data_IF_683646533385
#
_entry.id   IF_683646533385
#
_cell.length_a   1.000
_cell.length_b   1.000
_cell.length_c   1.000
_cell.angle_alpha   90.00
_cell.angle_beta   90.00
_cell.angle_gamma   90.00
#
_symmetry.space_group_name_H-M   'P 1'
#
loop_
_entity.id
_entity.type
_entity.pdbx_description
1 polymer ?
#
# COMPACT_ATOMS: atom_id res chain seq x y z
N UNK A 1 55.44 -47.35 0.42
CA UNK A 1 54.65 -46.81 -1.29
C UNK A 1 53.61 -47.23 -0.88
N UNK A 2 52.83 -47.65 -0.61
CA UNK A 2 51.37 -47.77 -0.67
C UNK A 2 50.48 -47.54 0.37
N UNK A 3 50.56 -46.35 1.15
CA UNK A 3 50.30 -46.10 2.14
C UNK A 3 49.76 -44.63 2.22
N UNK A 4 49.65 -44.14 1.27
CA UNK A 4 49.45 -42.84 0.97
C UNK A 4 48.24 -42.27 -0.17
N UNK A 5 47.68 -43.37 -0.80
CA UNK A 5 46.32 -42.99 -2.07
C UNK A 5 45.60 -43.52 -1.84
N UNK A 6 44.56 -43.05 -0.73
CA UNK A 6 43.31 -42.81 0.03
C UNK A 6 43.18 -42.04 -0.02
N UNK A 7 43.71 -40.97 0.25
CA UNK A 7 42.47 -39.74 0.65
C UNK A 7 42.45 -38.66 -0.61
N UNK A 8 42.78 -39.07 -1.48
CA UNK A 8 42.33 -38.59 -2.81
C UNK A 8 41.81 -38.93 -3.95
N UNK A 9 40.68 -39.85 -3.45
CA UNK A 9 39.52 -40.23 -4.16
C UNK A 9 38.23 -39.90 -3.52
N UNK A 10 38.11 -38.60 -3.06
CA UNK A 10 37.14 -37.67 -2.68
C UNK A 10 36.72 -37.25 -4.00
N UNK A 11 35.78 -38.18 -4.31
CA UNK A 11 34.95 -37.85 -6.12
C UNK A 11 34.83 -36.44 -6.19
N UNK A 12 34.31 -35.65 -7.27
CA UNK A 12 34.29 -33.84 -7.52
C UNK A 12 33.07 -33.87 -7.71
N UNK A 13 32.10 -35.11 -7.86
CA UNK A 13 30.47 -35.19 -7.81
C UNK A 13 29.99 -34.89 -6.76
N UNK A 14 30.77 -34.84 -5.65
CA UNK A 14 30.31 -34.43 -4.14
C UNK A 14 30.62 -33.55 -3.59
N UNK A 15 31.91 -32.82 -4.43
CA UNK A 15 31.87 -31.28 -3.85
C UNK A 15 31.01 -30.49 -4.87
N UNK A 16 30.70 -31.27 -5.86
CA UNK A 16 29.93 -30.36 -6.83
C UNK A 16 28.25 -30.39 -6.04
N UNK A 17 27.64 -31.52 -5.66
CA UNK A 17 26.08 -31.45 -5.08
C UNK A 17 26.62 -30.77 -3.82
N UNK A 18 27.57 -30.63 -3.01
CA UNK A 18 27.57 -29.82 -1.59
C UNK A 18 27.48 -28.27 -1.99
N UNK A 19 27.92 -27.99 -3.17
CA UNK A 19 28.21 -26.76 -3.39
C UNK A 19 27.03 -26.08 -3.92
N UNK A 20 26.47 -27.44 -4.63
CA UNK A 20 24.83 -27.03 -5.37
C UNK A 20 23.88 -26.45 -4.16
N UNK A 21 23.83 -27.54 -3.59
CA UNK A 21 22.83 -27.62 -1.95
C UNK A 21 23.04 -26.60 -0.96
N UNK A 22 24.49 -26.06 -1.16
CA UNK A 22 24.92 -24.82 -0.51
C UNK A 22 24.52 -23.54 -0.90
N UNK A 23 24.47 -23.31 -2.42
CA UNK A 23 24.04 -22.14 -3.04
C UNK A 23 22.47 -22.62 -3.34
N UNK A 24 21.48 -23.61 -3.18
CA UNK A 24 20.15 -23.01 -2.65
C UNK A 24 19.41 -22.99 -1.78
N UNK A 25 20.49 -23.36 -0.28
CA UNK A 25 19.86 -22.51 0.71
C UNK A 25 20.35 -21.16 1.37
N UNK A 26 21.59 -20.87 0.28
CA UNK A 26 21.95 -19.49 0.36
C UNK A 26 20.92 -18.70 -0.14
N UNK A 27 20.71 -19.37 -1.35
CA UNK A 27 19.59 -18.36 -2.36
C UNK A 27 17.97 -18.20 -1.68
N UNK A 28 17.42 -19.81 -0.95
CA UNK A 28 15.90 -20.15 0.20
C UNK A 28 16.31 -18.69 1.17
N UNK A 29 17.60 -18.61 2.00
CA UNK A 29 17.90 -18.11 3.20
C UNK A 29 17.75 -16.20 2.65
N UNK A 30 18.14 -15.95 1.70
CA UNK A 30 18.43 -14.78 1.03
C UNK A 30 16.70 -14.28 0.74
N UNK A 31 15.75 -15.04 0.04
CA UNK A 31 15.07 -14.67 -1.05
C UNK A 31 13.92 -13.93 0.63
N UNK A 32 14.06 -15.46 2.03
CA UNK A 32 13.10 -15.33 2.71
C UNK A 32 13.14 -13.64 4.07
N UNK A 33 14.76 -13.65 3.66
CA UNK A 33 15.33 -12.20 4.23
C UNK A 33 14.48 -10.87 3.45
N UNK A 34 15.01 -11.10 2.26
CA UNK A 34 14.20 -10.14 1.38
C UNK A 34 12.98 -9.61 1.45
N UNK A 35 11.95 -10.98 1.37
CA UNK A 35 10.82 -10.74 1.90
C UNK A 35 10.22 -10.01 3.63
N UNK A 36 10.71 -10.56 4.47
CA UNK A 36 10.76 -10.01 5.93
C UNK A 36 10.89 -8.60 5.60
N UNK A 37 11.91 -7.85 5.21
CA UNK A 37 12.66 -6.78 5.48
C UNK A 37 11.54 -6.03 4.15
N UNK A 38 11.36 -6.46 2.83
CA UNK A 38 9.82 -5.79 2.01
C UNK A 38 8.61 -5.56 2.42
N UNK A 39 8.63 -6.83 3.20
CA UNK A 39 6.71 -7.21 4.17
C UNK A 39 6.91 -5.61 5.35
N UNK A 40 8.30 -5.56 6.32
CA UNK A 40 8.29 -4.66 7.26
C UNK A 40 8.13 -3.34 6.79
N UNK A 41 8.80 -2.77 5.54
CA UNK A 41 8.72 -1.37 5.03
C UNK A 41 7.61 -1.37 4.44
N UNK A 42 6.76 -1.99 3.76
CA UNK A 42 5.46 -2.05 3.37
C UNK A 42 4.30 -1.71 4.60
N UNK A 43 5.02 -2.71 5.83
CA UNK A 43 3.86 -2.53 6.94
C UNK A 43 4.27 -0.82 7.40
N UNK A 44 5.37 -0.52 7.87
CA UNK A 44 5.64 0.81 8.13
C UNK A 44 4.97 1.66 7.35
N UNK A 45 5.05 1.74 6.08
CA UNK A 45 4.43 2.22 5.21
C UNK A 45 3.25 2.82 5.02
N UNK A 46 2.17 1.51 5.48
CA UNK A 46 1.09 1.47 5.65
C UNK A 46 0.76 1.97 6.98
N UNK A 47 1.52 2.11 7.65
CA UNK A 47 0.82 2.59 8.73
C UNK A 47 1.12 4.26 8.90
N UNK A 48 1.80 4.68 8.45
CA UNK A 48 1.88 6.46 7.58
C UNK A 48 0.59 6.90 6.92
N UNK A 49 0.41 5.84 6.00
CA UNK A 49 -0.50 6.69 5.42
C UNK A 49 -1.56 6.30 5.70
N UNK A 50 -1.85 5.01 6.70
CA UNK A 50 -3.24 5.03 7.06
C UNK A 50 -3.70 5.93 7.80
N UNK A 51 -2.66 6.64 9.03
CA UNK A 51 -2.77 7.60 9.79
C UNK A 51 -2.88 8.97 8.97
N UNK A 52 -2.33 9.42 8.11
CA UNK A 52 -2.58 10.27 7.10
C UNK A 52 -4.20 10.44 6.77
N UNK A 53 -4.51 9.00 6.05
CA UNK A 53 -5.85 9.26 5.81
C UNK A 53 -7.03 9.13 6.19
N UNK A 54 -6.71 9.06 8.03
CA UNK A 54 -7.36 8.70 9.26
C UNK A 54 -7.48 9.72 9.71
N UNK A 55 -6.60 11.07 9.77
CA UNK A 55 -6.76 12.35 9.80
C UNK A 55 -7.63 12.95 9.18
N UNK A 56 -7.31 13.02 7.60
CA UNK A 56 -8.28 13.72 6.83
C UNK A 56 -9.45 13.14 6.32
N UNK A 57 -9.87 11.85 7.14
CA UNK A 57 -11.22 10.98 7.10
C UNK A 57 -11.87 11.96 8.24
N UNK A 58 -11.19 12.21 9.75
CA UNK A 58 -11.52 13.12 10.79
C UNK A 58 -11.74 14.53 10.34
N UNK A 59 -10.79 15.24 9.66
CA UNK A 59 -11.09 16.52 9.26
C UNK A 59 -12.18 16.69 8.32
N UNK A 60 -12.52 15.76 7.48
CA UNK A 60 -13.65 15.82 6.49
C UNK A 60 -14.69 15.66 7.15
N UNK A 61 -14.73 14.84 8.07
CA UNK A 61 -16.18 14.41 8.84
C UNK A 61 -16.65 15.21 9.29
N UNK A 62 -15.94 16.83 9.68
CA UNK A 62 -17.00 18.01 9.74
C UNK A 62 -16.98 18.74 8.65
N UNK A 63 -18.32 18.56 8.59
CA UNK A 63 -19.07 19.24 7.54
C UNK A 63 -19.26 20.79 7.66
N UNK A 64 -19.06 21.25 8.73
CA UNK A 64 -19.53 22.50 9.02
C UNK A 64 -17.60 23.08 8.01
N UNK A 65 -16.47 22.55 8.43
CA UNK A 65 -14.93 22.58 8.30
C UNK A 65 -15.09 22.82 6.62
N UNK A 66 -16.13 21.96 5.80
CA UNK A 66 -16.05 22.13 4.30
C UNK A 66 -17.05 22.85 3.86
N UNK A 67 -17.46 24.02 4.56
CA UNK A 67 -17.94 24.91 3.92
C UNK A 67 -17.11 26.04 3.62
N UNK A 68 -15.75 25.70 4.76
CA UNK A 68 -14.48 26.89 4.35
C UNK A 68 -13.99 26.26 2.64
N UNK A 69 -13.72 27.42 2.35
CA UNK A 69 -13.26 27.02 0.54
C UNK A 69 -11.97 26.79 0.28
N UNK A 70 -10.88 27.48 1.75
CA UNK A 70 -10.01 27.58 1.55
C UNK A 70 -9.37 26.25 2.00
N UNK A 71 -10.03 25.43 3.18
CA UNK A 71 -9.75 24.61 3.78
C UNK A 71 -10.19 23.32 2.91
N UNK A 72 -11.70 23.59 1.91
CA UNK A 72 -12.39 21.86 1.36
C UNK A 72 -10.36 22.34 0.22
N UNK A 73 -10.51 23.66 -0.72
CA UNK A 73 -9.16 23.26 -1.16
C UNK A 73 -8.24 22.89 -1.04
N UNK A 74 -7.59 22.78 0.21
CA UNK A 74 -6.23 22.27 0.75
C UNK A 74 -6.42 20.37 0.71
N UNK A 75 -7.71 20.39 1.37
CA UNK A 75 -8.05 18.94 1.99
C UNK A 75 -8.07 18.17 0.14
N UNK A 76 -8.60 19.10 -0.32
CA UNK A 76 -8.74 18.14 -2.14
C UNK A 76 -7.56 17.82 -2.52
N UNK A 77 -6.36 19.05 -1.91
CA UNK A 77 -4.87 18.65 -2.58
C UNK A 77 -4.33 17.74 -2.08
N UNK A 78 -4.28 17.65 -0.62
CA UNK A 78 -3.93 16.27 0.51
C UNK A 78 -4.66 15.26 -0.49
N UNK A 79 -5.74 14.72 -0.35
CA UNK A 79 -6.28 13.81 -0.86
C UNK A 79 -5.94 13.51 -2.09
N UNK A 80 -4.99 14.27 -3.26
CA UNK A 80 -4.87 14.14 -4.70
C UNK A 80 -3.79 13.23 -4.19
N UNK A 81 -2.26 13.83 -3.11
CA UNK A 81 -1.28 13.71 -3.32
C UNK A 81 -1.29 11.98 -2.31
N UNK A 82 -2.41 12.02 -1.54
CA UNK A 82 -2.50 10.35 -0.31
C UNK A 82 -2.92 9.10 -1.70
N UNK A 83 -4.03 9.73 -3.12
CA UNK A 83 -4.53 8.82 -3.45
C UNK A 83 -3.31 8.35 -4.55
N UNK A 84 -2.34 9.45 -5.19
CA UNK A 84 -1.18 9.22 -5.87
C UNK A 84 -0.44 8.18 -4.92
N UNK A 85 0.27 8.95 -3.95
CA UNK A 85 1.19 7.88 -2.76
C UNK A 85 0.11 6.05 -3.03
N UNK A 86 -1.23 5.68 -2.88
CA UNK A 86 -1.76 4.66 -2.30
C UNK A 86 -1.50 4.21 -3.52
N UNK A 87 -1.70 4.67 -4.88
CA UNK A 87 -1.97 4.01 -6.39
C UNK A 87 -0.29 3.23 -6.69
N UNK A 88 0.41 4.44 -6.09
CA UNK A 88 1.63 4.07 -6.63
C UNK A 88 2.48 2.50 -5.70
N UNK A 89 1.81 2.31 -4.48
CA UNK A 89 2.26 1.27 -3.41
C UNK A 89 1.31 0.43 -3.89
N UNK A 90 0.61 -0.09 -4.71
CA UNK A 90 -0.20 -0.79 -5.17
C UNK A 90 0.61 -2.18 -5.81
N UNK A 91 1.79 -1.44 -6.65
CA UNK A 91 2.66 -2.26 -6.44
C UNK A 91 3.47 -3.16 -5.99
N UNK A 92 3.94 -2.72 -5.37
CA UNK A 92 4.50 -3.27 -3.79
C UNK A 92 4.16 -4.48 -3.27
N UNK A 93 2.63 -3.93 -2.64
CA UNK A 93 1.69 -4.99 -2.46
C UNK A 93 1.53 -6.32 -2.86
N UNK A 94 1.15 -6.09 -4.20
CA UNK A 94 1.40 -7.43 -4.98
C UNK A 94 2.40 -8.07 -5.18
N UNK A 95 4.27 -7.63 -5.24
CA UNK A 95 5.37 -7.86 -5.00
C UNK A 95 5.25 -8.33 -3.79
N UNK A 96 4.91 -7.69 -2.24
CA UNK A 96 5.39 -8.61 -1.05
C UNK A 96 4.59 -9.79 -1.38
N UNK A 97 2.85 -9.86 -1.77
CA UNK A 97 2.11 -10.98 -1.65
C UNK A 97 2.67 -12.29 -2.77
N UNK A 98 3.61 -11.44 -3.84
CA UNK A 98 4.03 -13.00 -4.82
C UNK A 98 5.37 -13.60 -3.79
N UNK A 99 6.22 -12.52 -3.34
CA UNK A 99 7.13 -13.36 -2.65
C UNK A 99 6.72 -14.13 -1.34
N UNK A 100 5.60 -13.62 -0.57
CA UNK A 100 5.44 -14.26 0.55
C UNK A 100 4.44 -15.45 -0.27
N UNK A 101 3.55 -15.88 -0.99
CA UNK A 101 3.52 -17.53 -1.59
C UNK A 101 4.21 -17.87 -1.93
N UNK A 102 5.30 -17.10 -2.91
CA UNK A 102 6.44 -18.25 -3.14
C UNK A 102 6.90 -18.92 -2.17
N UNK A 103 7.15 -18.12 -1.16
CA UNK A 103 8.47 -18.70 0.23
C UNK A 103 7.28 -19.40 1.14
N UNK A 104 6.03 -19.54 1.14
CA UNK A 104 4.97 -20.13 2.15
C UNK A 104 4.89 -21.71 0.67
N UNK A 105 4.93 -21.82 -0.27
CA UNK A 105 4.38 -23.03 -1.26
C UNK A 105 6.78 -23.61 -0.69
N UNK A 106 7.21 -23.16 -0.72
CA UNK A 106 8.39 -23.56 -0.38
C UNK A 106 8.99 -24.18 0.94
N UNK A 107 8.32 -24.24 1.81
CA UNK A 107 7.70 -24.54 3.10
C UNK A 107 7.44 -25.96 3.36
N UNK A 108 7.97 -27.22 4.40
CA UNK A 108 7.65 -28.58 3.99
C UNK A 108 6.51 -28.58 4.96
N UNK A 109 6.14 -27.77 6.15
CA UNK A 109 5.36 -27.74 7.07
C UNK A 109 4.13 -26.72 7.03
N UNK A 110 3.19 -27.16 7.72
CA UNK A 110 1.96 -25.83 8.10
C UNK A 110 1.98 -24.85 8.54
N UNK A 111 2.84 -24.58 10.01
CA UNK A 111 2.70 -23.98 10.95
C UNK A 111 3.00 -22.52 10.25
N UNK A 112 4.85 -22.85 9.22
CA UNK A 112 5.26 -21.72 9.19
C UNK A 112 4.14 -20.63 7.96
N UNK A 113 3.90 -21.72 6.86
CA UNK A 113 3.19 -21.23 5.90
C UNK A 113 2.20 -20.71 6.31
N UNK A 114 1.22 -21.27 7.55
CA UNK A 114 0.08 -20.39 8.13
C UNK A 114 0.24 -19.06 8.34
N UNK A 115 1.61 -18.94 9.16
CA UNK A 115 1.98 -17.52 9.80
C UNK A 115 2.21 -16.80 8.44
N UNK A 116 2.97 -16.98 7.46
CA UNK A 116 2.93 -16.12 6.39
C UNK A 116 1.82 -15.60 5.80
N UNK A 117 0.92 -16.73 5.56
CA UNK A 117 -0.72 -16.70 5.16
C UNK A 117 -1.46 -15.12 6.00
N UNK A 118 -1.04 -15.59 7.36
CA UNK A 118 -1.80 -14.87 8.03
C UNK A 118 -1.51 -13.42 8.07
N UNK A 119 -0.62 -13.12 8.01
CA UNK A 119 0.37 -11.85 8.11
C UNK A 119 0.03 -11.52 6.45
N UNK A 120 -0.05 -11.86 5.32
CA UNK A 120 -0.57 -11.62 3.77
C UNK A 120 -1.91 -11.20 4.45
N UNK A 121 -2.54 -11.72 4.57
CA UNK A 121 -3.82 -11.56 4.65
C UNK A 121 -4.75 -10.35 5.81
N UNK A 122 -4.26 -10.27 6.81
CA UNK A 122 -4.03 -9.02 7.70
C UNK A 122 -3.37 -7.93 7.09
N UNK A 123 -2.36 -8.02 6.53
CA UNK A 123 -1.82 -6.47 5.50
C UNK A 123 -2.94 -6.44 4.13
N UNK A 124 -3.35 -7.00 3.59
CA UNK A 124 -4.17 -7.23 3.11
C UNK A 124 -5.85 -6.54 3.44
N UNK A 125 -6.19 -6.79 4.82
CA UNK A 125 -7.26 -6.36 5.37
C UNK A 125 -7.06 -5.05 5.51
N UNK A 126 -5.89 -4.50 6.04
CA UNK A 126 -5.16 -3.03 6.26
C UNK A 126 -5.67 -2.29 5.36
N UNK A 127 -4.63 -2.89 4.14
CA UNK A 127 -4.94 -2.20 2.76
C UNK A 127 -5.68 -1.56 2.25
N UNK A 128 -7.03 -2.55 2.48
CA UNK A 128 -8.66 -2.24 2.11
C UNK A 128 -9.03 -1.64 3.09
N UNK A 129 -9.15 -1.58 4.10
CA UNK A 129 -9.60 -0.85 5.03
C UNK A 129 -9.13 1.07 4.84
N UNK A 130 -7.90 1.54 4.35
CA UNK A 130 -7.16 2.61 4.42
C UNK A 130 -8.19 2.53 3.02
N UNK A 131 -7.87 1.97 1.79
CA UNK A 131 -8.61 2.24 0.92
C UNK A 131 -10.19 2.59 0.92
N UNK A 132 -10.62 1.70 1.69
CA UNK A 132 -11.91 2.41 1.95
C UNK A 132 -12.26 3.50 2.38
N UNK A 133 -11.17 4.15 3.29
CA UNK A 133 -11.30 4.83 4.54
C UNK A 133 -11.09 6.47 3.37
N UNK A 134 -9.75 6.27 2.01
CA UNK A 134 -9.82 7.28 1.55
C UNK A 134 -10.83 7.68 0.51
N UNK A 135 -11.71 6.36 0.18
CA UNK A 135 -12.96 6.18 -0.82
C UNK A 135 -14.03 7.26 0.04
N UNK A 136 -14.46 7.12 0.98
CA UNK A 136 -14.77 8.33 1.93
C UNK A 136 -14.61 9.49 2.39
N UNK A 137 -13.54 9.97 2.24
CA UNK A 137 -13.19 11.20 2.44
C UNK A 137 -13.11 11.51 1.05
N UNK A 138 -13.10 11.21 -0.23
CA UNK A 138 -13.20 11.14 -1.62
C UNK A 138 -14.89 11.68 -2.01
N UNK A 139 -15.76 10.85 -1.70
CA UNK A 139 -17.00 11.01 -1.53
C UNK A 139 -17.48 12.59 -1.00
N UNK A 140 -16.79 12.93 0.74
CA UNK A 140 -17.28 13.50 1.43
C UNK A 140 -16.92 15.36 0.67
N UNK A 141 -15.76 15.22 -0.01
CA UNK A 141 -15.30 16.12 -1.05
C UNK A 141 -15.35 16.27 -2.03
N UNK A 142 -15.94 15.48 -2.70
CA UNK A 142 -16.93 15.78 -3.85
C UNK A 142 -17.84 16.33 -3.91
N UNK A 143 -18.68 15.52 -2.85
CA UNK A 143 -20.09 16.09 -2.16
C UNK A 143 -19.97 17.99 -1.84
N UNK A 144 -19.23 18.04 -1.38
CA UNK A 144 -19.02 19.53 -0.56
C UNK A 144 -18.77 20.31 -1.83
N UNK A 145 -17.61 20.08 -2.81
CA UNK A 145 -16.82 20.59 -4.04
C UNK A 145 -18.66 20.83 -5.25
N UNK A 146 -19.40 20.24 -5.14
CA UNK A 146 -20.80 19.97 -5.85
C UNK A 146 -21.88 21.12 -5.35
N UNK A 147 -21.65 20.79 -3.97
CA UNK A 147 -22.56 21.61 -3.18
C UNK A 147 -22.63 23.20 -3.44
N UNK A 148 -21.20 23.46 -3.37
CA UNK A 148 -20.72 24.71 -3.30
C UNK A 148 -20.76 25.39 -4.81
N UNK A 149 -20.51 24.67 -5.98
CA UNK A 149 -20.39 24.41 -7.33
C UNK A 149 -22.17 25.16 -7.36
N UNK A 150 -23.41 24.78 -7.12
CA UNK A 150 -24.75 24.75 -7.13
C UNK A 150 -24.86 26.10 -6.68
N UNK A 151 -24.50 26.32 -5.53
CA UNK A 151 -24.43 27.86 -4.63
C UNK A 151 -23.73 28.85 -5.64
N UNK A 152 -22.86 28.25 -6.21
CA UNK A 152 -22.09 29.68 -7.04
C UNK A 152 -23.27 29.83 -7.98
N UNK A 153 -23.08 29.17 -8.90
CA UNK A 153 -24.44 28.82 -10.17
C UNK A 153 -25.58 29.91 -9.56
N UNK A 154 -26.08 29.76 -8.73
CA UNK A 154 -27.54 30.18 -8.17
C UNK A 154 -27.07 31.80 -8.16
N UNK A 155 -25.91 31.86 -7.79
CA UNK A 155 -25.51 33.14 -7.03
C UNK A 155 -25.32 33.99 -8.24
N UNK A 156 -24.79 33.67 -8.94
CA UNK A 156 -24.46 34.11 -10.27
C UNK A 156 -25.53 34.18 -11.50
N UNK A 157 -26.27 33.27 -11.32
CA UNK A 157 -27.46 33.33 -11.95
C UNK A 157 -28.87 35.12 -11.51
N UNK A 158 -28.54 34.70 -10.03
CA UNK A 158 -29.63 35.65 -9.40
C UNK A 158 -28.70 37.17 -9.43
N UNK A 159 -27.91 37.43 -9.40
CA UNK A 159 -27.08 38.42 -10.12
C UNK A 159 -27.29 39.43 -10.98
N UNK A 160 -27.34 38.37 -12.17
CA UNK A 160 -27.39 38.13 -13.49
C UNK A 160 -29.10 39.00 -13.60
N UNK A 161 -29.53 38.70 -12.90
CA UNK A 161 -31.09 38.75 -13.20
C UNK A 161 -31.76 40.19 -12.46
N UNK A 162 -31.13 40.61 -11.01
CA UNK A 162 -31.09 41.82 -10.88
C UNK A 162 -30.22 42.52 -11.44
N UNK A 163 -29.38 42.56 -12.02
CA UNK A 163 -28.77 43.57 -13.17
C UNK A 163 -29.93 43.46 -14.49
N UNK A 164 -29.95 42.56 -14.84
CA UNK A 164 -31.17 42.97 -16.07
C UNK A 164 -32.32 43.54 -15.59
N UNK A 165 -32.74 43.14 -14.36
CA UNK A 165 -33.95 44.58 -13.95
C UNK A 165 -33.61 45.60 -13.12
N UNK A 166 -32.69 46.20 -13.33
CA UNK A 166 -31.63 47.49 -12.68
C UNK A 166 -31.74 48.07 -13.90
N UNK A 167 -31.51 47.18 -15.23
CA UNK A 167 -30.86 48.25 -16.80
C UNK A 167 -32.61 48.97 -16.86
N UNK A 168 -33.61 48.11 -16.84
CA UNK A 168 -35.11 48.28 -17.34
C UNK A 168 -36.07 49.64 -16.27
#
# INVERSE_FOLDING_TARGET
ILRLMIIFEYEPANFCSIRIRRAVLEATQRSRSDFHTAFADFEDWLDRIGESVGELETLTANTQSLKDTAKRREWIQQHKSLEAELNAHEEVLKAVDEMGRKLGAGLESGKDRTEIQTRLDAMGQRWKDVRQAEGVVKERLAEAEQEWEKLTNTLSSLLGWIEDKSIE
#
